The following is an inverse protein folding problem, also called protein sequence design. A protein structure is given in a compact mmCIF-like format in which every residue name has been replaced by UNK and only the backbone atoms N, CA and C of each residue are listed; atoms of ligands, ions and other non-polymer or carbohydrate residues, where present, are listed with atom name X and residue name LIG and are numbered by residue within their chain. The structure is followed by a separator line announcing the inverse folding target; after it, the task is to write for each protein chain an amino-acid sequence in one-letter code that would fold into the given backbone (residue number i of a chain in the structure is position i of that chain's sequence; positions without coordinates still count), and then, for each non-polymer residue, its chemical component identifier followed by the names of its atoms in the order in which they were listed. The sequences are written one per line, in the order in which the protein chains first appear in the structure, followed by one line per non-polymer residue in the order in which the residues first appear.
data_IF_427473386423
#
_entry.id   IF_427473386423
#
_cell.length_a   1.000
_cell.length_b   1.000
_cell.length_c   1.000
_cell.angle_alpha   90.00
_cell.angle_beta   90.00
_cell.angle_gamma   90.00
#
_symmetry.space_group_name_H-M   'P 1'
#
loop_
_entity.id
_entity.type
_entity.pdbx_description
1 polymer ?
#
# COMPACT_ATOMS: atom_id res chain seq x y z
N UNK A 1 -30.40 -11.71 24.51
CA UNK A 1 -29.34 -11.97 25.21
C UNK A 1 -28.12 -12.79 24.73
N UNK A 2 -26.52 -12.38 24.42
CA UNK A 2 -25.85 -12.82 24.55
C UNK A 2 -25.28 -14.13 25.67
N UNK A 3 -25.19 -14.95 24.99
CA UNK A 3 -24.65 -15.82 25.76
C UNK A 3 -23.18 -17.00 25.44
N UNK A 4 -22.62 -16.92 26.46
CA UNK A 4 -21.07 -17.21 26.60
C UNK A 4 -21.41 -18.89 26.78
N UNK A 5 -20.88 -20.08 25.95
CA UNK A 5 -20.76 -21.15 26.00
C UNK A 5 -19.20 -21.63 26.71
N UNK A 6 -19.74 -21.15 28.28
CA UNK A 6 -18.30 -21.48 29.06
C UNK A 6 -17.47 -22.94 28.80
N UNK A 7 -18.33 -24.19 28.53
CA UNK A 7 -18.02 -25.38 28.09
C UNK A 7 -16.99 -25.74 26.83
N UNK A 8 -16.96 -24.73 25.87
CA UNK A 8 -16.61 -24.17 24.72
C UNK A 8 -15.34 -23.52 24.78
N UNK A 9 -15.55 -22.42 25.73
CA UNK A 9 -14.18 -21.97 26.17
C UNK A 9 -13.41 -22.28 26.80
N UNK A 10 -13.30 -23.25 27.81
CA UNK A 10 -13.02 -24.22 28.54
C UNK A 10 -12.22 -25.27 27.50
N UNK A 11 -12.80 -25.65 26.92
CA UNK A 11 -12.26 -26.81 25.66
C UNK A 11 -11.03 -25.70 24.92
N UNK A 12 -11.68 -24.65 24.24
CA UNK A 12 -10.04 -24.13 23.90
C UNK A 12 -8.96 -23.80 24.65
N UNK A 13 -9.20 -23.30 25.85
CA UNK A 13 -8.39 -22.50 26.33
C UNK A 13 -7.43 -23.89 26.65
N UNK A 14 -8.27 -24.99 27.07
CA UNK A 14 -7.02 -26.75 27.51
C UNK A 14 -6.43 -26.81 25.99
N UNK A 15 -7.01 -26.95 25.03
CA UNK A 15 -6.47 -27.27 23.76
C UNK A 15 -5.35 -26.08 23.38
N UNK A 16 -5.45 -25.25 23.69
CA UNK A 16 -4.33 -23.81 23.18
C UNK A 16 -3.39 -24.34 24.29
N UNK A 17 -3.34 -24.65 25.69
CA UNK A 17 -2.59 -24.69 26.64
C UNK A 17 -1.75 -26.17 25.64
N UNK A 18 -2.72 -26.89 25.89
CA UNK A 18 -1.73 -28.83 25.80
C UNK A 18 -0.87 -28.60 24.51
N UNK A 19 -1.36 -27.59 23.35
CA UNK A 19 -0.80 -27.50 22.23
C UNK A 19 0.73 -26.58 22.02
N UNK A 20 0.84 -25.74 22.88
CA UNK A 20 1.76 -24.53 22.89
C UNK A 20 1.59 -23.69 22.39
N UNK A 21 0.48 -22.87 22.08
CA UNK A 21 0.00 -22.37 20.88
C UNK A 21 0.21 -20.84 21.36
N UNK A 22 0.92 -20.08 20.81
CA UNK A 22 1.57 -18.38 20.94
C UNK A 22 0.30 -17.62 20.17
N UNK A 23 -0.18 -18.04 19.45
CA UNK A 23 -1.02 -16.92 18.57
C UNK A 23 -2.38 -18.12 18.18
N UNK A 24 -3.40 -17.35 18.55
CA UNK A 24 -4.74 -17.65 18.04
C UNK A 24 -5.63 -16.85 16.83
N UNK A 25 -5.25 -17.03 16.11
CA UNK A 25 -6.11 -16.80 14.43
C UNK A 25 -7.54 -16.91 14.98
N UNK A 26 -8.14 -16.17 14.24
CA UNK A 26 -10.40 -16.54 14.24
C UNK A 26 -10.49 -15.46 12.80
N UNK A 27 -10.25 -16.28 12.00
CA UNK A 27 -10.31 -16.02 11.08
C UNK A 27 -11.89 -16.83 10.14
N UNK A 28 -13.20 -16.22 9.55
CA UNK A 28 -13.61 -14.92 9.93
C UNK A 28 -13.84 -14.81 11.43
N UNK A 29 -13.91 -13.56 12.28
CA UNK A 29 -14.39 -13.30 13.60
C UNK A 29 -15.91 -12.94 13.32
N UNK A 30 -16.47 -12.95 12.48
CA UNK A 30 -18.00 -13.04 11.90
C UNK A 30 -18.41 -14.42 12.76
N UNK A 31 -17.60 -15.40 12.57
CA UNK A 31 -17.92 -16.97 12.42
C UNK A 31 -18.07 -17.53 14.00
N UNK A 32 -17.37 -16.22 14.67
CA UNK A 32 -17.59 -16.85 16.25
C UNK A 32 -18.38 -16.70 17.02
N UNK A 33 -19.66 -16.13 16.38
CA UNK A 33 -20.51 -15.27 17.56
C UNK A 33 -21.81 -15.36 16.49
N UNK A 34 -23.15 -15.52 17.05
CA UNK A 34 -24.43 -15.19 15.75
C UNK A 34 -24.93 -14.14 16.76
N UNK A 35 -24.35 -13.01 17.35
CA UNK A 35 -24.81 -11.47 17.92
C UNK A 35 -24.60 -10.54 16.56
N UNK A 36 -25.47 -9.89 16.38
CA UNK A 36 -25.78 -8.71 15.64
C UNK A 36 -24.49 -7.82 15.08
N UNK A 37 -23.77 -7.37 14.40
CA UNK A 37 -22.71 -6.86 14.67
C UNK A 37 -22.91 -5.17 15.27
N UNK A 38 -23.87 -4.82 14.71
CA UNK A 38 -24.15 -3.57 14.81
C UNK A 38 -24.69 -3.16 16.37
N UNK A 39 -24.85 -4.40 17.76
CA UNK A 39 -24.54 -4.04 18.60
C UNK A 39 -23.67 -4.14 19.28
N UNK A 40 -23.52 -2.98 19.90
CA UNK A 40 -22.49 -2.47 20.47
C UNK A 40 -21.65 -3.14 21.50
N UNK A 41 -23.03 -3.22 22.51
CA UNK A 41 -23.01 -4.11 24.13
C UNK A 41 -22.65 -5.19 23.46
N UNK A 42 -23.13 -6.26 22.40
CA UNK A 42 -22.94 -7.81 22.40
C UNK A 42 -21.62 -7.35 21.89
N UNK A 43 -21.39 -7.04 21.01
CA UNK A 43 -19.36 -6.83 20.37
C UNK A 43 -18.70 -6.93 21.75
N UNK A 44 -18.91 -5.81 22.35
CA UNK A 44 -17.75 -5.25 23.83
C UNK A 44 -17.90 -6.56 24.50
N UNK A 45 -18.84 -7.61 24.97
CA UNK A 45 -18.73 -8.30 25.32
C UNK A 45 -18.02 -9.86 25.14
N UNK A 46 -18.30 -9.86 23.28
CA UNK A 46 -17.46 -11.00 22.81
C UNK A 46 -15.80 -10.73 22.83
N UNK A 47 -15.95 -9.05 22.52
CA UNK A 47 -14.16 -8.60 22.20
C UNK A 47 -13.78 -8.97 23.94
N UNK A 48 -14.30 -9.00 24.84
CA UNK A 48 -13.98 -8.91 26.11
C UNK A 48 -13.53 -10.39 26.47
N UNK A 49 -14.30 -11.51 26.12
CA UNK A 49 -14.34 -12.99 26.27
C UNK A 49 -13.22 -13.54 25.44
N UNK A 50 -12.56 -12.24 24.59
CA UNK A 50 -11.62 -13.03 23.65
C UNK A 50 -10.15 -12.81 24.09
N UNK A 51 -10.29 -11.56 24.89
CA UNK A 51 -9.35 -10.61 25.64
C UNK A 51 -9.33 -11.80 26.97
N UNK A 52 -10.25 -12.31 27.46
CA UNK A 52 -10.13 -13.76 28.48
C UNK A 52 -9.75 -14.75 27.99
N UNK A 53 -10.09 -15.34 26.95
CA UNK A 53 -9.74 -16.38 26.58
C UNK A 53 -7.73 -16.09 26.46
N UNK A 54 -7.45 -15.09 25.67
CA UNK A 54 -6.14 -14.69 25.53
C UNK A 54 -5.37 -14.67 26.94
N UNK A 55 -5.88 -14.36 28.10
CA UNK A 55 -5.32 -14.21 29.63
C UNK A 55 -5.22 -15.68 30.18
N UNK A 56 -6.42 -16.48 29.92
CA UNK A 56 -6.61 -17.71 30.69
C UNK A 56 -5.36 -18.79 29.73
N UNK A 57 -5.07 -18.98 28.36
CA UNK A 57 -4.44 -19.50 27.82
C UNK A 57 -2.64 -18.79 27.45
N UNK A 58 -2.66 -17.94 27.89
CA UNK A 58 -1.10 -17.07 28.29
C UNK A 58 -0.53 -16.81 26.21
N UNK A 59 -1.98 -16.85 25.51
CA UNK A 59 -1.59 -16.07 23.82
C UNK A 59 -1.86 -15.05 23.52
N UNK A 60 -1.54 -14.74 22.12
CA UNK A 60 -2.58 -13.71 21.65
C UNK A 60 -3.30 -14.22 21.11
N UNK A 61 -4.28 -13.44 20.74
CA UNK A 61 -5.59 -13.73 19.38
C UNK A 61 -5.81 -12.60 18.25
N UNK A 62 -5.72 -12.79 17.71
CA UNK A 62 -6.20 -11.74 16.33
C UNK A 62 -7.33 -12.24 15.90
N UNK A 63 -8.36 -11.44 15.47
CA UNK A 63 -9.66 -11.02 15.30
C UNK A 63 -9.69 -10.85 13.78
N UNK A 64 -9.36 -11.19 12.74
CA UNK A 64 -9.97 -10.98 11.10
C UNK A 64 -11.19 -10.52 10.88
N UNK A 65 -11.58 -9.63 11.09
CA UNK A 65 -12.62 -9.06 10.57
C UNK A 65 -12.49 -8.28 9.40
N UNK A 66 -14.29 -7.84 8.53
CA UNK A 66 -13.80 -7.14 6.92
C UNK A 66 -14.23 -5.80 7.64
N UNK A 67 -13.83 -5.16 6.70
CA UNK A 67 -14.23 -3.41 6.71
C UNK A 67 -15.78 -3.58 5.68
N UNK A 68 -16.53 -2.42 6.58
CA UNK A 68 -18.10 -2.22 5.76
C UNK A 68 -17.02 -1.94 4.30
N UNK A 69 -18.34 -1.79 3.43
CA UNK A 69 -18.11 -1.01 1.81
C UNK A 69 -17.89 0.09 2.31
N UNK A 70 -16.96 0.34 1.18
CA UNK A 70 -16.85 2.06 1.17
C UNK A 70 -17.79 2.83 0.52
N UNK A 71 -17.82 3.86 1.13
CA UNK A 71 -19.17 5.09 0.84
C UNK A 71 -18.52 5.52 -0.65
N UNK A 72 -19.39 6.29 -1.68
CA UNK A 72 -18.84 6.85 -2.76
C UNK A 72 -17.61 7.67 -2.80
N UNK A 73 -16.44 8.00 -2.59
CA UNK A 73 -15.45 8.74 -2.23
C UNK A 73 -14.20 8.41 -1.05
N UNK A 74 -14.44 7.27 0.07
CA UNK A 74 -13.33 6.28 0.46
C UNK A 74 -13.06 5.62 -0.26
N UNK A 75 -11.54 6.06 -0.51
CA UNK A 75 -10.23 4.77 -1.18
C UNK A 75 -9.86 4.10 -0.83
N UNK A 76 -9.73 4.43 1.12
CA UNK A 76 -8.71 3.94 1.92
C UNK A 76 -9.40 3.59 3.13
N UNK A 77 -9.61 2.39 3.79
CA UNK A 77 -9.69 1.91 5.17
C UNK A 77 -8.97 2.07 6.01
N UNK A 78 -10.06 2.72 7.20
CA UNK A 78 -9.04 2.98 8.76
C UNK A 78 -9.40 2.22 9.60
N UNK A 79 -8.90 2.48 10.81
CA UNK A 79 -9.81 1.41 12.01
C UNK A 79 -11.67 1.91 11.94
N UNK A 80 -11.67 3.16 12.04
CA UNK A 80 -12.94 3.64 11.59
C UNK A 80 -14.01 2.46 10.52
N UNK A 81 -13.13 1.90 9.71
CA UNK A 81 -13.88 1.33 8.69
C UNK A 81 -14.52 0.13 9.13
N UNK A 82 -13.96 -0.93 10.27
CA UNK A 82 -14.84 -1.37 10.93
C UNK A 82 -16.13 -1.89 10.56
N UNK A 83 -16.82 -3.15 10.22
CA UNK A 83 -18.10 -3.32 9.87
C UNK A 83 -18.63 -3.22 11.58
N UNK A 84 -19.81 -3.30 12.11
CA UNK A 84 -20.39 -3.46 13.03
C UNK A 84 -20.31 -2.43 14.23
N UNK A 85 -19.41 -1.21 14.61
CA UNK A 85 -19.44 -0.45 15.07
C UNK A 85 -18.02 -0.43 15.90
N UNK A 86 -17.96 0.66 16.45
CA UNK A 86 -16.64 0.56 17.44
C UNK A 86 -15.78 0.02 18.52
N UNK A 87 -17.14 -0.52 18.80
CA UNK A 87 -16.61 -1.75 20.58
C UNK A 87 -15.88 -2.33 19.63
N UNK A 88 -15.97 -3.42 18.77
CA UNK A 88 -14.78 -4.20 18.39
C UNK A 88 -13.35 -3.58 18.36
N UNK A 89 -13.31 -2.03 17.59
CA UNK A 89 -11.94 -1.64 17.86
C UNK A 89 -11.54 -1.44 18.46
N UNK A 90 -12.23 -0.67 19.60
CA UNK A 90 -12.01 0.09 21.25
C UNK A 90 -11.76 -1.28 21.59
N UNK A 91 -12.17 -2.53 21.96
CA UNK A 91 -11.44 -3.25 23.01
C UNK A 91 -10.17 -4.00 21.99
N UNK A 92 -9.79 -3.99 21.22
CA UNK A 92 -8.45 -4.34 20.58
C UNK A 92 -7.44 -3.26 21.13
N UNK A 93 -6.31 -4.34 21.72
CA UNK A 93 -5.33 -3.30 22.01
C UNK A 93 -4.30 -2.76 20.66
N UNK A 94 -4.66 -3.67 19.82
CA UNK A 94 -3.98 -3.07 18.25
C UNK A 94 -4.87 -3.08 17.14
N UNK A 95 -5.19 -2.68 16.54
CA UNK A 95 -6.13 -2.57 15.11
C UNK A 95 -4.74 -2.27 13.76
N UNK A 96 -4.90 -3.16 13.12
CA UNK A 96 -3.69 -3.74 11.76
C UNK A 96 -4.97 -3.01 10.73
N UNK A 97 -4.93 -2.51 9.42
CA UNK A 97 -6.08 -2.68 8.09
C UNK A 97 -4.73 -3.08 7.09
N UNK A 98 -5.70 -3.19 6.00
CA UNK A 98 -5.15 -3.86 4.88
C UNK A 98 -5.91 -2.96 3.81
N UNK A 99 -4.68 -2.53 3.18
CA UNK A 99 -5.16 -1.80 1.96
C UNK A 99 -4.65 -1.90 0.23
N UNK A 100 -5.14 -2.40 -0.67
CA UNK A 100 -4.86 -2.44 -1.84
C UNK A 100 -4.39 -1.06 -2.13
N UNK A 101 -3.38 -1.58 -2.98
CA UNK A 101 -2.26 -0.30 -3.84
C UNK A 101 -3.33 0.00 -4.57
N UNK A 102 -3.69 1.91 -4.70
CA UNK A 102 -4.58 2.69 -5.20
C UNK A 102 -3.78 2.40 -6.85
N UNK A 103 -4.80 3.30 -7.58
CA UNK A 103 -3.89 3.64 -9.22
C UNK A 103 -3.05 4.56 -9.20
N UNK A 104 -3.42 5.20 -8.15
CA UNK A 104 -2.56 6.76 -7.93
C UNK A 104 -0.98 6.21 -7.12
N UNK A 105 -1.20 5.65 -6.61
CA UNK A 105 -0.37 4.82 -5.36
C UNK A 105 0.73 4.06 -6.74
N UNK A 106 -0.16 3.14 -7.66
CA UNK A 106 0.41 2.10 -8.61
C UNK A 106 1.33 3.12 -9.86
N UNK A 107 1.04 4.44 -10.28
CA UNK A 107 1.66 5.23 -11.02
C UNK A 107 2.87 5.92 -10.34
N UNK A 108 2.89 6.37 -9.36
CA UNK A 108 4.11 6.69 -8.65
C UNK A 108 5.08 5.78 -7.93
N UNK A 109 4.79 4.67 -7.94
CA UNK A 109 5.67 3.50 -7.87
C UNK A 109 5.87 2.58 -9.42
N UNK A 110 5.65 3.20 -10.26
CA UNK A 110 6.17 2.73 -11.26
C UNK A 110 5.45 1.44 -11.31
N UNK A 111 4.16 0.83 -11.25
CA UNK A 111 4.00 -0.30 -10.94
C UNK A 111 2.56 -0.40 -12.36
N UNK A 112 2.55 -1.83 -12.44
CA UNK A 112 1.41 -2.12 -14.04
C UNK A 112 0.32 -2.30 -12.97
N UNK A 113 0.29 -3.56 -12.47
CA UNK A 113 -0.72 -4.17 -11.78
C UNK A 113 -1.00 -4.05 -10.14
N UNK A 114 -1.59 -3.02 -9.81
CA UNK A 114 -1.73 -2.42 -8.68
C UNK A 114 -2.71 -3.24 -7.72
N UNK A 115 -3.45 -4.37 -8.62
CA UNK A 115 -4.14 -5.45 -8.08
C UNK A 115 -3.52 -6.66 -6.66
N UNK A 116 -1.81 -6.82 -7.25
CA UNK A 116 -1.23 -7.80 -6.64
C UNK A 116 -0.37 -7.05 -5.35
N UNK A 117 -0.76 -5.64 -5.10
CA UNK A 117 -0.24 -5.26 -4.27
C UNK A 117 -0.80 -4.89 -3.25
N UNK A 118 -0.42 -4.72 -1.61
CA UNK A 118 -1.47 -4.27 -0.63
C UNK A 118 -0.07 -3.68 0.49
N UNK A 119 -0.94 -3.57 1.24
CA UNK A 119 -0.07 -1.96 2.50
C UNK A 119 -1.46 -2.87 3.80
N UNK A 120 -0.34 -2.90 4.71
CA UNK A 120 -0.54 -2.86 5.74
C UNK A 120 -0.45 -1.60 6.89
N UNK A 121 -1.26 -1.17 8.07
CA UNK A 121 -0.70 0.24 8.58
C UNK A 121 -1.26 -0.64 10.35
N UNK A 122 -0.58 -0.03 10.86
CA UNK A 122 -1.27 -0.12 12.25
C UNK A 122 -1.58 1.43 12.64
N UNK A 123 -2.97 1.10 12.51
CA UNK A 123 -3.73 2.32 12.78
C UNK A 123 -4.25 2.71 14.42
N UNK A 124 -4.15 1.67 15.30
CA UNK A 124 -4.53 1.40 16.25
C UNK A 124 -3.69 0.71 17.33
N UNK A 125 -2.52 1.63 17.90
CA UNK A 125 -1.78 0.82 19.26
C UNK A 125 -1.69 1.35 20.31
N UNK A 126 -2.14 0.33 21.51
CA UNK A 126 -2.28 1.18 22.47
C UNK A 126 -1.25 0.85 23.75
N UNK A 127 -0.23 0.05 23.63
CA UNK A 127 0.76 -0.77 24.22
C UNK A 127 2.74 -0.45 23.16
N UNK A 128 2.57 0.45 21.80
CA UNK A 128 3.75 0.75 21.06
C UNK A 128 3.31 1.87 20.66
N UNK A 129 4.39 2.66 19.99
CA UNK A 129 4.00 3.85 19.67
C UNK A 129 3.31 3.72 17.90
N UNK A 130 2.97 5.26 17.56
CA UNK A 130 2.20 5.16 16.28
C UNK A 130 3.11 4.79 15.00
N UNK A 131 2.50 3.24 14.44
CA UNK A 131 3.60 3.30 13.08
C UNK A 131 4.17 4.72 11.90
N UNK A 132 5.09 4.80 11.99
CA UNK A 132 5.57 5.82 10.73
C UNK A 132 5.32 5.46 9.82
N UNK A 133 5.02 4.54 9.00
CA UNK A 133 5.22 4.20 7.85
C UNK A 133 4.23 2.54 7.43
N UNK A 134 3.62 2.37 6.34
CA UNK A 134 2.91 1.63 6.15
C UNK A 134 4.39 0.20 5.65
N UNK A 135 3.81 -1.19 5.93
CA UNK A 135 4.28 -2.21 5.21
C UNK A 135 3.74 -2.47 4.46
N UNK A 136 4.49 -2.40 2.69
CA UNK A 136 4.37 -3.35 1.56
C UNK A 136 4.31 -4.45 1.15
N UNK A 137 3.39 -5.07 0.44
CA UNK A 137 3.83 -6.70 0.29
C UNK A 137 3.28 -6.74 -1.41
N UNK A 138 3.60 -7.93 -1.55
CA UNK A 138 3.09 -8.34 -3.36
C UNK A 138 2.98 -9.49 -3.13
N UNK A 139 1.63 -9.28 -3.73
CA UNK A 139 0.89 -10.96 -3.94
C UNK A 139 1.90 -11.88 -5.39
N UNK A 140 2.51 -13.27 -5.28
CA UNK A 140 3.55 -13.85 -6.43
C UNK A 140 2.56 -15.25 -6.24
N UNK A 141 2.47 -15.75 -7.65
CA UNK A 141 2.17 -17.20 -7.99
C UNK A 141 3.49 -17.64 -7.96
N UNK A 142 3.50 -19.08 -6.86
CA UNK A 142 4.31 -19.88 -7.21
C UNK A 142 3.88 -21.27 -7.67
N UNK A 143 4.84 -21.80 -8.74
CA UNK A 143 4.67 -23.06 -8.99
C UNK A 143 4.85 -23.95 -8.18
N UNK A 144 4.54 -24.68 -7.92
CA UNK A 144 5.07 -26.13 -7.00
C UNK A 144 5.07 -27.34 -7.60
N UNK A 145 6.42 -27.74 -6.90
CA UNK A 145 7.30 -29.16 -7.65
C UNK A 145 5.59 -30.40 -7.20
N UNK A 146 4.75 -30.46 -7.47
CA UNK A 146 4.15 -31.60 -7.03
C UNK A 146 2.78 -32.44 -7.94
N UNK A 147 3.95 -31.85 -9.57
CA UNK A 147 2.78 -32.61 -10.70
C UNK A 147 3.70 -34.18 -10.92
N UNK A 148 2.88 -35.05 -11.68
CA UNK A 148 3.05 -36.15 -11.90
C UNK A 148 3.35 -35.49 -13.14
N UNK A 149 4.77 -37.03 -14.16
CA UNK A 149 5.18 -36.75 -15.29
C UNK A 149 4.86 -35.58 -16.03
N UNK A 150 5.93 -35.00 -16.07
CA UNK A 150 6.22 -33.58 -17.06
C UNK A 150 5.15 -32.30 -17.13
N UNK A 151 4.28 -32.67 -16.38
CA UNK A 151 2.89 -31.81 -16.49
C UNK A 151 3.52 -30.51 -15.41
N UNK A 152 2.81 -28.98 -15.67
CA UNK A 152 2.97 -27.99 -14.73
C UNK A 152 2.52 -28.55 -13.00
N UNK A 153 3.26 -28.04 -12.23
CA UNK A 153 2.57 -28.42 -11.10
C UNK A 153 1.44 -26.96 -10.61
N UNK A 154 0.71 -27.22 -9.58
CA UNK A 154 0.13 -26.35 -8.74
C UNK A 154 0.68 -24.92 -8.82
N UNK A 155 -0.12 -23.93 -9.38
CA UNK A 155 0.04 -22.74 -8.51
C UNK A 155 -0.71 -21.98 -7.16
N UNK A 156 0.13 -21.66 -6.63
CA UNK A 156 0.03 -21.21 -5.21
C UNK A 156 0.38 -19.50 -5.15
N UNK A 157 -0.81 -18.53 -4.76
CA UNK A 157 -0.56 -17.45 -3.97
C UNK A 157 0.41 -17.37 -2.81
N UNK A 158 1.64 -16.56 -2.71
CA UNK A 158 2.43 -16.37 -1.82
C UNK A 158 2.33 -14.81 -1.51
N UNK A 159 2.59 -14.32 -0.30
CA UNK A 159 2.51 -13.13 0.13
C UNK A 159 4.45 -12.55 0.12
N UNK A 160 5.05 -12.21 -0.22
CA UNK A 160 6.14 -11.25 -0.40
C UNK A 160 6.07 -9.98 0.07
N UNK A 161 7.53 -9.80 1.41
CA UNK A 161 7.69 -7.87 1.36
C UNK A 161 8.50 -7.58 0.09
N UNK A 162 7.57 -6.14 -0.20
CA UNK A 162 7.72 -4.98 -0.82
C UNK A 162 8.11 -3.90 -0.59
N UNK A 163 8.83 -3.15 -1.14
CA UNK A 163 10.00 -2.28 -0.66
C UNK A 163 9.75 -1.22 -1.64
N UNK A 164 8.76 0.07 -1.57
CA UNK A 164 8.44 1.43 -2.25
C UNK A 164 9.92 1.66 -2.75
N UNK A 165 10.06 1.80 -3.99
CA UNK A 165 11.26 1.60 -5.34
C UNK A 165 11.36 3.64 -4.70
N UNK A 166 12.69 3.32 -4.22
CA UNK A 166 13.85 5.37 -4.06
C UNK A 166 13.64 5.26 -6.05
N UNK A 167 12.91 5.90 -6.71
CA UNK A 167 13.15 6.19 -8.07
C UNK A 167 14.18 7.34 -8.13
N UNK A 168 14.99 8.18 -7.30
CA UNK A 168 16.02 8.63 -6.96
C UNK A 168 17.60 7.91 -7.06
N UNK A 169 17.08 6.67 -6.21
CA UNK A 169 18.60 6.52 -5.93
C UNK A 169 19.61 6.27 -6.93
N UNK A 170 19.57 5.98 -8.19
CA UNK A 170 20.54 6.28 -8.81
C UNK A 170 20.91 7.26 -9.62
N UNK A 171 20.66 8.54 -9.56
CA UNK A 171 20.23 9.86 -10.27
C UNK A 171 21.27 10.91 -9.80
N UNK A 172 22.15 11.23 -10.19
CA UNK A 172 23.54 11.88 -10.23
C UNK A 172 23.10 13.28 -10.67
N UNK A 173 24.17 14.25 -10.08
CA UNK A 173 24.59 15.23 -10.67
C UNK A 173 24.54 15.49 -12.28
N UNK A 174 24.93 14.55 -12.66
CA UNK A 174 25.46 14.04 -14.13
C UNK A 174 24.64 13.79 -14.81
N UNK A 175 23.64 13.26 -14.24
CA UNK A 175 22.65 12.85 -15.18
C UNK A 175 21.80 14.41 -15.44
N UNK A 176 21.70 14.84 -14.20
CA UNK A 176 20.59 16.28 -13.92
C UNK A 176 21.23 17.61 -15.38
N UNK A 177 22.99 17.66 -15.20
CA UNK A 177 23.91 18.57 -16.37
C UNK A 177 23.55 18.03 -17.49
N UNK A 178 23.47 16.54 -18.16
CA UNK A 178 23.18 15.81 -19.09
C UNK A 178 21.62 15.92 -19.55
N UNK A 179 20.72 16.05 -18.61
CA UNK A 179 19.05 16.53 -18.71
C UNK A 179 19.23 18.34 -19.39
N UNK A 180 19.83 19.18 -18.75
CA UNK A 180 19.88 20.62 -18.95
C UNK A 180 20.91 20.60 -19.94
N UNK A 181 21.70 19.79 -20.44
CA UNK A 181 22.00 20.04 -22.09
C UNK A 181 20.90 20.13 -23.06
N UNK A 182 20.85 18.77 -23.04
CA UNK A 182 19.69 18.22 -23.63
C UNK A 182 18.49 19.61 -24.00
N UNK A 183 17.99 19.92 -22.26
CA UNK A 183 16.89 21.18 -22.74
C UNK A 183 17.35 22.06 -23.15
N UNK A 184 18.77 22.96 -23.19
CA UNK A 184 19.21 24.01 -23.75
C UNK A 184 18.79 24.17 -24.81
N UNK A 185 18.76 22.94 -25.42
CA UNK A 185 18.89 23.40 -26.81
C UNK A 185 17.90 22.92 -27.83
N UNK A 186 16.73 21.85 -27.13
CA UNK A 186 15.48 22.04 -27.24
C UNK A 186 14.01 22.86 -26.69
N UNK A 187 13.15 22.46 -27.57
CA UNK A 187 11.70 22.90 -26.67
C UNK A 187 10.41 21.97 -26.23
N UNK A 188 10.74 22.13 -25.12
CA UNK A 188 10.07 20.83 -24.26
C UNK A 188 9.08 21.55 -23.61
N UNK A 189 7.61 20.73 -23.49
CA UNK A 189 6.19 21.26 -22.57
C UNK A 189 6.39 20.07 -21.54
N UNK A 190 5.85 20.89 -20.37
CA UNK A 190 5.53 20.13 -19.20
C UNK A 190 4.51 19.47 -18.88
N UNK A 191 3.60 19.10 -19.97
CA UNK A 191 2.86 18.22 -19.86
C UNK A 191 3.03 17.08 -20.51
N UNK A 192 2.82 15.88 -20.11
CA UNK A 192 2.96 14.50 -20.17
C UNK A 192 2.31 13.90 -21.42
N UNK A 193 1.43 15.04 -21.99
CA UNK A 193 0.18 14.62 -23.13
C UNK A 193 1.24 15.18 -24.40
N UNK A 194 1.70 15.81 -24.07
CA UNK A 194 2.48 16.30 -25.26
C UNK A 194 3.59 15.81 -26.07
N UNK A 195 3.39 15.75 -27.38
CA UNK A 195 4.45 15.05 -28.30
C UNK A 195 5.89 15.52 -27.41
N UNK A 196 5.98 16.77 -27.59
CA UNK A 196 7.57 17.41 -26.87
C UNK A 196 7.34 17.58 -25.62
N UNK A 197 7.12 16.29 -24.63
CA UNK A 197 6.91 16.04 -22.83
C UNK A 197 8.58 16.23 -22.53
N UNK A 198 8.58 16.71 -21.73
CA UNK A 198 10.17 17.03 -21.31
C UNK A 198 10.84 15.52 -20.60
N UNK A 199 9.78 15.09 -20.38
CA UNK A 199 10.23 13.52 -19.80
C UNK A 199 10.72 12.56 -20.92
N UNK A 200 10.83 13.24 -22.03
CA UNK A 200 11.59 12.22 -23.34
C UNK A 200 13.23 12.98 -23.39
N UNK A 201 13.27 14.40 -22.85
CA UNK A 201 14.94 14.64 -22.66
C UNK A 201 15.48 13.92 -21.64
N UNK A 202 14.45 13.55 -20.71
CA UNK A 202 15.51 12.90 -19.54
C UNK A 202 15.05 11.09 -19.84
N UNK A 203 14.08 10.45 -20.40
CA UNK A 203 14.20 9.36 -20.81
C UNK A 203 15.44 9.15 -21.95
N UNK A 204 15.81 10.23 -23.01
CA UNK A 204 17.24 9.87 -23.49
C UNK A 204 18.63 10.18 -23.00
N UNK A 205 18.49 11.43 -21.91
CA UNK A 205 19.79 11.28 -20.72
C UNK A 205 19.89 10.16 -19.83
N UNK A 206 18.87 9.92 -19.73
CA UNK A 206 18.63 8.70 -18.21
C UNK A 206 19.00 6.88 -18.87
N UNK A 207 18.45 7.01 -20.14
CA UNK A 207 18.40 6.05 -20.63
C UNK A 207 16.54 5.18 -20.42
N UNK A 208 16.03 6.13 -20.60
CA UNK A 208 14.29 5.11 -20.12
C UNK A 208 13.67 4.94 -21.16
N UNK A 209 13.03 3.96 -20.75
CA UNK A 209 12.02 3.13 -21.74
C UNK A 209 10.44 3.63 -21.14
N UNK A 210 10.12 4.62 -21.79
CA UNK A 210 9.11 5.53 -21.25
C UNK A 210 7.72 4.90 -21.68
N UNK A 211 7.78 3.74 -22.00
CA UNK A 211 6.42 2.96 -22.56
C UNK A 211 6.19 1.77 -21.66
N UNK A 212 7.20 1.82 -20.34
CA UNK A 212 7.21 0.84 -19.26
C UNK A 212 6.99 2.51 -18.00
N UNK A 213 5.85 1.65 -17.12
CA UNK A 213 5.29 2.24 -16.16
C UNK A 213 6.50 2.76 -15.14
N UNK A 214 6.98 2.44 -14.58
CA UNK A 214 8.69 2.48 -13.62
C UNK A 214 9.20 3.84 -14.50
N UNK A 215 9.99 3.36 -15.60
CA UNK A 215 10.82 4.72 -15.92
C UNK A 215 10.50 6.13 -16.15
N UNK A 216 8.33 5.44 -16.81
CA UNK A 216 7.71 6.88 -17.27
C UNK A 216 7.51 7.64 -15.60
N UNK A 217 7.28 6.72 -14.62
CA UNK A 217 7.48 7.46 -12.79
C UNK A 217 8.46 7.92 -12.24
N UNK A 218 9.25 7.40 -13.15
CA UNK A 218 10.84 7.79 -12.47
C UNK A 218 11.09 9.50 -13.34
N UNK A 219 10.74 9.55 -14.65
CA UNK A 219 10.57 10.47 -15.59
C UNK A 219 10.38 11.90 -14.51
N UNK A 220 8.62 11.45 -14.37
CA UNK A 220 7.99 12.38 -14.31
C UNK A 220 8.28 12.74 -12.72
N UNK A 221 9.21 11.73 -11.52
CA UNK A 221 9.21 12.16 -10.25
C UNK A 221 10.57 13.69 -10.41
N UNK A 222 11.66 12.96 -11.15
CA UNK A 222 12.91 13.98 -11.73
C UNK A 222 12.40 15.38 -11.86
N UNK A 223 10.95 15.53 -13.07
CA UNK A 223 10.40 16.51 -13.52
C UNK A 223 10.25 17.54 -11.86
N UNK A 224 9.44 17.10 -11.09
CA UNK A 224 8.61 17.57 -10.22
C UNK A 224 9.99 18.09 -9.34
N UNK A 225 11.16 17.33 -8.96
CA UNK A 225 12.11 17.35 -7.63
C UNK A 225 13.28 18.42 -9.13
N UNK A 226 13.52 18.26 -10.25
CA UNK A 226 14.17 19.47 -10.48
C UNK A 226 13.37 20.63 -10.69
N UNK A 227 12.14 20.88 -11.01
CA UNK A 227 11.41 22.08 -10.76
C UNK A 227 11.28 22.44 -9.45
N UNK A 228 11.20 22.09 -8.40
CA UNK A 228 11.03 22.04 -6.95
C UNK A 228 12.55 22.71 -6.24
N UNK A 229 13.21 22.34 -6.69
CA UNK A 229 14.81 22.84 -6.56
C UNK A 229 15.09 23.86 -7.47
N UNK A 230 14.77 24.41 -8.33
CA UNK A 230 15.04 25.58 -9.50
C UNK A 230 16.48 24.88 -10.39
N UNK A 231 16.64 24.10 -10.54
CA UNK A 231 17.55 23.42 -11.58
C UNK A 231 16.57 23.41 -13.05
N UNK A 232 15.33 23.32 -12.79
CA UNK A 232 14.41 23.38 -14.11
C UNK A 232 13.35 24.90 -14.17
N UNK A 233 12.96 25.15 -14.80
CA UNK A 233 12.01 25.92 -14.77
C UNK A 233 10.82 26.14 -15.93
N UNK A 234 9.49 26.73 -15.06
CA UNK A 234 8.23 26.22 -16.34
C UNK A 234 8.15 27.85 -16.86
N UNK A 235 8.08 28.30 -18.02
CA UNK A 235 8.36 29.51 -18.38
C UNK A 235 6.56 29.25 -19.26
N UNK A 236 6.08 30.54 -19.31
CA UNK A 236 5.00 30.84 -20.59
C UNK A 236 5.43 30.71 -21.68
N UNK A 237 4.77 30.54 -22.69
CA UNK A 237 5.44 30.94 -24.51
C UNK A 237 4.45 30.69 -25.24
N UNK A 238 4.14 31.28 -26.38
CA UNK A 238 3.55 30.68 -27.42
C UNK A 238 3.86 29.34 -28.19
N UNK A 239 2.88 28.47 -28.55
CA UNK A 239 3.39 27.66 -29.46
C UNK A 239 3.24 28.05 -30.71
N UNK A 240 3.48 26.96 -31.62
CA UNK A 240 3.30 26.58 -32.71
C UNK A 240 2.29 27.50 -33.64
N UNK A 241 1.41 27.26 -33.01
CA UNK A 241 -0.08 28.27 -33.40
C UNK A 241 -0.60 29.55 -32.56
N UNK A 242 0.30 29.65 -32.51
CA UNK A 242 0.40 31.54 -30.86
C UNK A 242 -0.69 30.90 -29.86
N UNK A 243 -0.50 29.57 -29.28
CA UNK A 243 -1.57 29.48 -28.06
C UNK A 243 -0.06 29.89 -27.20
N UNK A 244 -0.42 30.38 -25.69
CA UNK A 244 0.24 30.01 -24.55
C UNK A 244 0.35 28.58 -24.02
N UNK A 245 1.42 28.14 -23.64
CA UNK A 245 1.67 26.57 -23.53
C UNK A 245 2.89 26.89 -22.30
N UNK A 246 2.86 26.01 -21.34
CA UNK A 246 4.00 25.95 -20.42
C UNK A 246 5.13 25.11 -21.04
N UNK A 247 6.14 25.72 -20.76
CA UNK A 247 7.44 25.31 -21.55
C UNK A 247 8.48 25.07 -20.27
N UNK A 248 9.37 23.58 -20.35
CA UNK A 248 10.54 23.68 -19.37
C UNK A 248 11.61 23.92 -19.95
N UNK A 249 12.41 24.88 -19.29
CA UNK A 249 14.05 25.76 -19.48
C UNK A 249 14.86 25.15 -18.31
N UNK A 250 16.27 25.00 -18.79
CA UNK A 250 17.10 25.38 -18.12
C UNK A 250 16.79 26.89 -16.45
N UNK A 251 17.03 26.12 -15.68
CA UNK A 251 17.10 26.93 -14.41
C UNK A 251 18.47 27.52 -14.18
N UNK A 252 18.86 26.83 -12.70
CA UNK A 252 20.20 27.12 -12.13
C UNK A 252 21.01 26.15 -12.49
N UNK A 253 21.75 26.28 -13.26
CA UNK A 253 22.77 24.80 -13.99
C UNK A 253 23.35 24.36 -12.86
N UNK A 254 23.40 22.55 -12.45
CA UNK A 254 24.02 22.16 -11.63
C UNK A 254 25.37 21.95 -11.91
N UNK A 255 26.37 22.52 -10.41
CA UNK A 255 27.40 22.66 -10.58
C UNK A 255 28.47 21.10 -9.82
#
# INVERSE_FOLDING_TARGET
QTVILEPVVDSLVSEIKARGIDVLIVDPFVSSHTAPENDNNAMDRIVKEWGRVADLANCAVELVHHARKSSAGETEVTVESARGGKALTDGCRSVRVLNRMSKDEATQAGVENNRLFFRTYLDKSTLAPPAEASTWFRLESVELDNAPNFAPGDNVGVVVSWQWPDLMADVTVHDLRTVQGIVSKGRYRSSVQSPDWIGKAIGEALRLDLDKGADKAKAKKLIQVWLASGALKEVREKDDKGNERPFVIVGEWAT
#
